data_IF_655622263952
#
_entry.id   IF_655622263952
#
_cell.length_a   1.000
_cell.length_b   1.000
_cell.length_c   1.000
_cell.angle_alpha   90.00
_cell.angle_beta   90.00
_cell.angle_gamma   90.00
#
_symmetry.space_group_name_H-M   'P 1'
#
loop_
_entity.id
_entity.type
_entity.pdbx_description
1 polymer ?
#
# COMPACT_ATOMS: atom_id res chain seq x y z
N UNK A 1 3.06 -6.23 17.58
CA UNK A 1 2.55 -6.61 16.68
C UNK A 1 3.96 -6.42 15.81
N UNK A 2 4.43 -7.02 14.84
CA UNK A 2 5.42 -7.04 13.77
C UNK A 2 4.88 -5.92 12.72
N UNK A 3 5.79 -5.21 12.00
CA UNK A 3 5.16 -4.23 10.91
C UNK A 3 6.14 -4.99 9.94
N UNK A 4 5.10 -5.40 8.38
CA UNK A 4 5.64 -5.41 7.45
C UNK A 4 5.25 -4.54 6.56
N UNK A 5 6.56 -4.62 5.68
CA UNK A 5 6.25 -4.38 4.42
C UNK A 5 5.84 -4.62 3.03
N UNK A 6 4.65 -3.86 2.16
CA UNK A 6 3.65 -4.11 1.49
C UNK A 6 4.31 -3.50 0.47
N UNK A 7 3.98 -3.75 -1.05
CA UNK A 7 4.09 -2.75 -2.68
C UNK A 7 2.32 -3.32 -2.95
N UNK A 8 1.72 -2.04 -2.80
CA UNK A 8 0.77 -2.42 -3.54
C UNK A 8 0.58 -1.83 -5.21
N UNK A 9 -0.25 -2.14 -5.56
CA UNK A 9 -0.42 -1.87 -7.42
C UNK A 9 -1.63 -1.28 -8.48
N UNK A 10 -1.77 -0.43 -8.83
CA UNK A 10 -3.30 0.12 -8.72
C UNK A 10 -3.98 0.46 -10.23
N UNK A 11 -4.83 0.06 -10.53
CA UNK A 11 -5.44 0.39 -11.56
C UNK A 11 -5.49 2.32 -12.01
N UNK A 12 -5.24 2.80 -11.20
CA UNK A 12 -5.13 4.55 -11.74
C UNK A 12 -4.66 4.86 -10.67
N UNK A 13 -3.82 5.98 -11.04
CA UNK A 13 -3.25 7.48 -10.02
C UNK A 13 -4.12 7.78 -9.31
N UNK A 14 -5.68 8.21 -9.50
CA UNK A 14 -6.51 8.54 -8.54
C UNK A 14 -6.53 7.52 -7.22
N UNK A 15 -6.56 6.02 -7.69
CA UNK A 15 -6.38 4.76 -6.51
C UNK A 15 -5.32 4.58 -5.61
N UNK A 16 -3.95 5.22 -6.29
CA UNK A 16 -3.06 5.37 -5.30
C UNK A 16 -3.06 5.99 -4.67
N UNK A 17 -3.91 7.36 -4.85
CA UNK A 17 -3.79 8.74 -3.49
C UNK A 17 -4.82 8.70 -2.95
N UNK A 18 -6.18 7.76 -2.93
CA UNK A 18 -7.04 7.45 -1.85
C UNK A 18 -5.81 6.59 -0.99
N UNK A 19 -5.76 5.42 -1.12
CA UNK A 19 -4.79 4.63 -0.19
C UNK A 19 -3.72 5.35 0.25
N UNK A 20 -3.05 6.33 -0.43
CA UNK A 20 -1.80 6.94 0.25
C UNK A 20 -2.43 7.61 1.70
N UNK A 21 -3.72 8.43 1.53
CA UNK A 21 -4.33 9.10 2.51
C UNK A 21 -4.72 8.01 3.46
N UNK A 22 -5.15 7.35 3.11
CA UNK A 22 -5.56 5.69 4.13
C UNK A 22 -4.73 5.47 4.57
N UNK A 23 -3.39 5.17 4.34
CA UNK A 23 -2.29 4.55 5.07
C UNK A 23 -1.56 5.70 6.24
N UNK A 24 -1.56 6.84 5.77
CA UNK A 24 -1.03 7.57 6.86
C UNK A 24 -2.32 7.96 7.80
N UNK A 25 -3.33 7.51 7.71
CA UNK A 25 -4.55 7.38 8.63
C UNK A 25 -4.63 6.52 9.75
N UNK A 26 -4.15 4.97 8.90
CA UNK A 26 -4.42 3.74 9.83
C UNK A 26 -2.84 3.79 10.53
N UNK A 27 -2.00 4.59 10.31
CA UNK A 27 -0.56 4.38 11.17
C UNK A 27 0.20 3.55 10.31
N UNK A 28 0.07 3.21 9.24
CA UNK A 28 1.23 2.94 7.87
C UNK A 28 1.92 3.64 7.97
N UNK A 29 2.96 3.55 7.32
CA UNK A 29 4.15 4.79 6.95
C UNK A 29 4.93 4.53 5.26
N UNK A 30 4.19 5.28 4.73
CA UNK A 30 4.18 5.44 3.15
C UNK A 30 5.89 5.61 3.08
N UNK A 31 6.65 4.37 2.17
CA UNK A 31 8.30 4.28 2.09
C UNK A 31 8.43 5.04 0.59
N UNK A 32 10.18 6.08 0.27
CA UNK A 32 9.85 6.34 -0.64
C UNK A 32 10.13 5.63 -2.39
N UNK A 33 9.25 5.55 -2.96
CA UNK A 33 9.23 4.88 -3.94
C UNK A 33 9.75 5.21 -5.44
N UNK A 34 10.05 3.83 -5.93
CA UNK A 34 11.18 4.06 -6.96
C UNK A 34 9.73 4.28 -8.21
N UNK A 35 10.28 4.91 -9.22
CA UNK A 35 9.82 5.48 -10.42
C UNK A 35 9.44 3.94 -11.02
N UNK A 36 8.11 3.41 -11.03
CA UNK A 36 7.81 2.22 -11.90
C UNK A 36 6.64 3.03 -13.20
N UNK A 37 6.79 2.11 -13.86
CA UNK A 37 5.53 3.00 -14.97
C UNK A 37 4.17 2.38 -15.13
N UNK A 38 3.76 1.58 -13.98
CA UNK A 38 2.79 1.81 -13.40
C UNK A 38 2.50 2.50 -11.83
N UNK A 39 1.21 2.76 -11.36
CA UNK A 39 0.94 3.26 -9.98
C UNK A 39 0.78 2.32 -9.45
N UNK A 40 1.83 2.30 -8.32
CA UNK A 40 2.06 1.58 -7.36
C UNK A 40 2.30 2.29 -5.86
N UNK A 41 2.12 1.34 -4.44
CA UNK A 41 2.79 2.14 -3.41
C UNK A 41 3.12 1.77 -2.72
N UNK A 42 4.38 2.01 -1.92
CA UNK A 42 5.08 1.15 -1.18
C UNK A 42 5.27 1.47 0.79
N UNK A 43 4.68 0.69 1.41
CA UNK A 43 4.48 1.26 2.78
C UNK A 43 4.89 0.03 4.07
N UNK A 44 5.11 0.71 5.07
CA UNK A 44 5.47 -0.39 6.62
C UNK A 44 3.85 -0.26 7.06
N UNK A 45 3.56 -1.41 7.11
CA UNK A 45 2.45 -1.10 8.14
C UNK A 45 2.21 -3.06 8.85
N UNK A 46 0.87 -2.90 9.90
CA UNK A 46 0.24 -3.97 10.38
C UNK A 46 -0.32 -4.82 8.53
N UNK A 47 -0.62 -6.01 9.19
CA UNK A 47 -1.04 -6.80 8.00
C UNK A 47 -2.65 -6.81 8.11
N UNK A 48 -3.71 -6.52 9.07
CA UNK A 48 -4.76 -5.09 8.76
C UNK A 48 -4.62 -4.65 7.93
N UNK A 49 -3.91 -3.91 7.56
CA UNK A 49 -4.19 -2.62 6.56
C UNK A 49 -3.60 -3.13 5.91
N UNK A 50 -2.98 -4.30 5.06
CA UNK A 50 -2.59 -4.55 3.93
C UNK A 50 -4.14 -5.37 3.58
N UNK A 51 -4.47 -5.86 4.51
CA UNK A 51 -6.13 -6.67 3.83
C UNK A 51 -7.14 -5.91 3.59
N UNK A 52 -7.34 -4.87 4.32
CA UNK A 52 -8.21 -4.11 3.76
C UNK A 52 -8.21 -3.19 2.11
N UNK A 53 -6.76 -2.87 2.47
CA UNK A 53 -6.20 -2.58 0.52
C UNK A 53 -6.99 -3.34 -0.46
N UNK A 54 -6.88 -4.82 0.13
CA UNK A 54 -6.86 -5.82 -1.24
C UNK A 54 -8.35 -5.61 -1.20
N UNK A 55 -9.28 -4.94 -0.53
CA UNK A 55 -10.83 -5.27 -0.53
C UNK A 55 -11.03 -3.84 -1.70
N UNK A 56 -9.83 -3.12 -2.01
CA UNK A 56 -10.33 -1.57 -2.75
C UNK A 56 -10.83 -1.89 -4.53
N UNK A 57 -11.48 -1.79 -4.89
CA UNK A 57 -12.12 -1.72 -6.26
C UNK A 57 -10.31 -1.64 -7.25
N UNK A 58 -9.67 -0.05 -7.07
CA UNK A 58 -8.46 0.28 -7.41
C UNK A 58 -7.60 -0.73 -7.12
N UNK A 59 -7.01 -1.67 -6.59
CA UNK A 59 -6.34 -2.38 -5.83
C UNK A 59 -5.99 -3.19 -6.87
N UNK A 60 -5.24 -3.61 -7.65
CA UNK A 60 -4.70 -4.57 -8.62
C UNK A 60 -4.43 -5.72 -7.75
N UNK A 61 -3.12 -5.30 -6.80
CA UNK A 61 -2.21 -6.43 -6.22
C UNK A 61 -1.88 -5.88 -4.78
N UNK A 62 -2.02 -6.59 -3.56
CA UNK A 62 -0.93 -6.13 -2.53
C UNK A 62 0.16 -7.21 -2.42
N UNK A 63 1.30 -7.23 -2.06
CA UNK A 63 2.59 -8.08 -2.60
C UNK A 63 2.85 -7.43 -1.07
N UNK A 64 3.18 -8.27 -0.07
CA UNK A 64 4.11 -8.92 1.01
C UNK A 64 5.50 -8.72 0.94
N UNK A 65 6.43 -7.80 1.10
CA UNK A 65 7.64 -7.72 0.72
C UNK A 65 9.13 -8.43 2.10
N UNK A 66 7.68 -8.74 3.52
CA UNK A 66 8.35 -9.06 4.52
C UNK A 66 8.09 -8.22 5.36
N UNK A 67 8.74 -8.98 6.87
CA UNK A 67 9.02 -7.87 8.36
C UNK A 67 9.81 -6.86 7.85
N UNK A 68 10.08 -5.97 8.72
CA UNK A 68 10.48 -4.86 8.92
C UNK A 68 11.25 -4.53 10.33
#
# INVERSE_FOLDING_TARGET
MANHRYMVCFLTGSGMSRTRTQINHSGGKELPQRRLSAPALTFEGPEDLAGQLEGNDDVVEVRDEGLV
#
